data_IF_578087702482
#
_entry.id   IF_578087702482
#
_cell.length_a   1.000
_cell.length_b   1.000
_cell.length_c   1.000
_cell.angle_alpha   90.00
_cell.angle_beta   90.00
_cell.angle_gamma   90.00
#
_symmetry.space_group_name_H-M   'P 1'
#
loop_
_entity.id
_entity.type
_entity.pdbx_description
1 polymer ?
#
# COMPACT_ATOMS: atom_id res chain seq x y z
N UNK A 1 -39.83 -46.40 33.32
CA UNK A 1 -38.72 -45.62 33.54
C UNK A 1 -38.82 -44.86 31.71
N UNK A 2 -38.92 -43.41 32.19
CA UNK A 2 -38.96 -42.07 31.43
C UNK A 2 -37.19 -41.79 30.89
N UNK A 3 -37.45 -41.78 29.81
CA UNK A 3 -36.01 -41.40 29.05
C UNK A 3 -35.31 -40.12 29.05
N UNK A 4 -34.28 -39.61 29.65
CA UNK A 4 -33.90 -38.41 29.82
C UNK A 4 -33.98 -37.52 28.33
N UNK A 5 -34.77 -36.32 28.31
CA UNK A 5 -34.84 -35.61 27.05
C UNK A 5 -33.28 -34.53 27.28
N UNK A 6 -32.71 -34.59 25.27
CA UNK A 6 -31.48 -33.83 25.36
C UNK A 6 -31.83 -32.52 25.37
N UNK A 7 -31.51 -31.57 26.07
CA UNK A 7 -31.13 -30.39 25.56
C UNK A 7 -31.08 -29.69 24.59
N UNK A 8 -31.60 -28.65 24.16
CA UNK A 8 -31.96 -27.96 22.95
C UNK A 8 -30.06 -27.76 22.31
N UNK A 9 -29.27 -27.77 21.56
CA UNK A 9 -28.23 -26.87 21.19
C UNK A 9 -28.81 -25.73 19.73
N UNK A 10 -28.31 -24.61 20.62
CA UNK A 10 -28.28 -23.19 19.93
C UNK A 10 -26.94 -22.60 20.52
N UNK A 11 -26.18 -21.96 19.51
CA UNK A 11 -26.45 -21.15 18.63
C UNK A 11 -25.23 -21.90 17.25
N UNK A 12 -25.54 -21.57 16.16
CA UNK A 12 -25.00 -21.42 14.81
C UNK A 12 -23.44 -20.23 15.31
N UNK A 13 -22.37 -21.06 14.88
CA UNK A 13 -21.32 -19.84 15.92
C UNK A 13 -20.65 -19.78 14.31
N UNK A 14 -20.64 -18.39 14.23
CA UNK A 14 -20.27 -17.88 13.12
C UNK A 14 -19.24 -18.30 12.72
N UNK A 15 -18.94 -19.21 11.78
CA UNK A 15 -17.23 -19.78 11.11
C UNK A 15 -16.59 -18.54 11.07
N UNK A 16 -15.06 -18.74 11.70
CA UNK A 16 -14.24 -17.89 11.67
C UNK A 16 -13.56 -18.35 10.60
N UNK A 17 -13.85 -17.21 9.44
CA UNK A 17 -13.06 -17.85 7.88
C UNK A 17 -13.44 -17.79 6.35
N UNK A 18 -13.89 -16.29 6.81
CA UNK A 18 -13.34 -14.71 5.73
C UNK A 18 -12.25 -14.39 5.83
N UNK A 19 -11.32 -15.11 5.49
CA UNK A 19 -9.74 -14.73 4.90
C UNK A 19 -10.23 -13.72 4.25
N UNK A 20 -10.22 -12.57 4.19
CA UNK A 20 -10.64 -11.52 3.83
C UNK A 20 -9.52 -11.15 2.36
N UNK A 21 -9.91 -11.50 1.59
CA UNK A 21 -8.97 -11.34 0.01
C UNK A 21 -9.34 -10.12 0.05
N UNK A 22 -8.39 -9.51 0.68
CA UNK A 22 -8.23 -7.73 0.90
C UNK A 22 -8.43 -7.40 -0.63
N UNK A 23 -9.52 -6.61 -0.91
CA UNK A 23 -9.98 -5.82 -2.17
C UNK A 23 -8.92 -5.64 -3.41
N UNK A 24 -8.32 -6.43 -4.50
CA UNK A 24 -7.78 -6.07 -5.19
C UNK A 24 -7.48 -4.24 -5.55
N UNK A 25 -6.98 -3.52 -4.62
CA UNK A 25 -7.03 -1.92 -4.74
C UNK A 25 -6.47 -1.71 -5.72
N UNK A 26 -6.97 -0.97 -6.59
CA UNK A 26 -6.40 -0.33 -8.14
C UNK A 26 -5.42 0.49 -7.32
N UNK A 27 -3.77 0.64 -8.01
CA UNK A 27 -2.90 1.53 -7.53
C UNK A 27 -3.64 2.98 -7.96
N UNK A 28 -4.36 3.58 -8.41
CA UNK A 28 -4.99 4.70 -8.87
C UNK A 28 -5.74 5.10 -7.55
N UNK A 29 -6.32 4.04 -7.34
CA UNK A 29 -7.58 5.10 -6.01
C UNK A 29 -6.87 4.64 -4.40
N UNK A 30 -5.56 3.59 -4.54
CA UNK A 30 -4.77 3.67 -3.69
C UNK A 30 -3.73 4.85 -3.38
N UNK A 31 -3.17 5.21 -4.53
CA UNK A 31 -2.49 6.51 -5.07
C UNK A 31 -2.95 7.94 -4.51
N UNK A 32 -4.06 7.96 -4.87
CA UNK A 32 -4.83 9.38 -4.57
C UNK A 32 -5.34 9.04 -3.12
N UNK A 33 -5.69 8.22 -2.64
CA UNK A 33 -5.79 8.00 -0.97
C UNK A 33 -4.83 8.53 -0.22
N UNK A 34 -3.16 8.34 -0.76
CA UNK A 34 -2.37 8.17 -0.11
C UNK A 34 -1.61 9.73 -0.40
N UNK A 35 -2.33 9.97 -1.46
CA UNK A 35 -1.91 11.89 -2.05
C UNK A 35 -3.14 12.55 -0.95
N UNK A 36 -4.41 12.22 -0.71
CA UNK A 36 -5.44 12.52 0.42
C UNK A 36 -4.53 12.63 1.53
N UNK A 37 -4.06 11.75 1.96
CA UNK A 37 -3.35 11.59 3.60
C UNK A 37 -2.64 12.85 3.52
N UNK A 38 -1.89 13.04 2.55
CA UNK A 38 -0.67 13.96 2.84
C UNK A 38 0.64 13.66 3.98
N UNK A 39 0.66 12.17 4.34
CA UNK A 39 1.90 11.77 4.78
C UNK A 39 3.23 11.26 4.11
N UNK A 40 3.17 11.60 3.07
CA UNK A 40 4.37 11.68 2.10
C UNK A 40 4.87 12.63 1.62
N UNK A 41 6.40 13.22 1.97
CA UNK A 41 6.88 14.48 1.62
C UNK A 41 7.11 14.73 0.04
N UNK A 42 6.12 15.61 -0.75
CA UNK A 42 6.57 15.63 -1.90
C UNK A 42 4.86 15.25 -2.31
N UNK A 43 4.64 13.89 -1.90
CA UNK A 43 3.55 13.47 -2.83
C UNK A 43 1.97 14.12 -2.27
N UNK A 44 1.76 15.27 -2.79
CA UNK A 44 0.55 16.06 -2.79
C UNK A 44 -0.10 16.47 -3.76
N UNK A 45 -1.60 17.15 -3.61
CA UNK A 45 -2.43 17.60 -4.47
C UNK A 45 -1.72 19.01 -4.81
N UNK A 46 -1.61 19.07 -6.11
CA UNK A 46 -1.34 20.61 -6.49
C UNK A 46 -2.82 21.35 -6.57
N UNK A 47 -3.82 21.10 -6.75
CA UNK A 47 -4.91 21.60 -6.69
C UNK A 47 -6.23 20.80 -5.80
N UNK A 48 -6.84 22.54 -5.40
CA UNK A 48 -8.07 21.81 -4.31
C UNK A 48 -9.06 20.83 -4.81
N UNK A 49 -8.91 20.55 -6.24
CA UNK A 49 -10.34 20.00 -6.55
C UNK A 49 -9.74 18.49 -7.10
N UNK A 50 -8.36 18.25 -6.61
CA UNK A 50 -8.21 16.94 -6.59
C UNK A 50 -7.39 16.52 -7.76
N UNK A 51 -7.87 17.39 -8.92
CA UNK A 51 -7.22 17.12 -10.20
C UNK A 51 -6.07 16.80 -10.75
N UNK A 52 -4.57 17.46 -10.18
CA UNK A 52 -3.61 17.43 -9.89
C UNK A 52 -2.52 16.87 -9.21
N UNK A 53 -2.07 16.18 -9.52
CA UNK A 53 -1.28 15.72 -7.72
C UNK A 53 0.37 15.85 -8.43
N UNK A 54 1.50 15.92 -7.43
CA UNK A 54 3.03 15.69 -7.43
C UNK A 54 2.98 14.49 -7.49
N UNK A 55 3.79 13.35 -7.89
CA UNK A 55 4.98 12.38 -7.67
C UNK A 55 6.23 12.49 -6.94
N UNK A 56 6.80 12.40 -5.98
CA UNK A 56 8.21 12.67 -5.79
C UNK A 56 8.76 11.67 -6.89
N UNK A 57 9.64 12.26 -7.80
CA UNK A 57 10.34 11.06 -8.59
C UNK A 57 11.51 11.40 -8.57
N UNK A 58 12.36 11.02 -7.72
CA UNK A 58 13.70 12.06 -7.64
C UNK A 58 14.48 10.68 -7.84
N UNK A 59 15.91 10.92 -8.52
CA UNK A 59 16.77 9.85 -9.21
C UNK A 59 17.45 9.95 -8.15
N UNK A 60 17.02 8.55 -7.14
CA UNK A 60 17.91 8.49 -6.33
C UNK A 60 19.13 6.74 -6.84
N UNK A 61 19.84 6.84 -6.34
CA UNK A 61 20.70 5.88 -6.79
C UNK A 61 20.82 5.19 -5.75
N UNK A 62 21.03 3.75 -5.87
CA UNK A 62 20.49 2.71 -4.95
C UNK A 62 20.60 2.83 -3.97
N UNK A 63 21.78 3.74 -3.23
CA UNK A 63 22.04 3.94 -1.71
C UNK A 63 21.57 4.95 -1.03
N UNK A 64 21.12 5.80 -2.29
CA UNK A 64 20.10 7.19 -1.42
C UNK A 64 18.58 7.48 -1.63
N UNK A 65 17.99 5.71 -1.32
CA UNK A 65 16.64 6.08 -0.83
C UNK A 65 16.67 5.50 0.35
N UNK A 66 15.81 6.92 1.12
CA UNK A 66 15.83 6.66 2.55
C UNK A 66 14.36 5.87 2.69
N UNK A 67 14.60 5.89 4.32
CA UNK A 67 13.60 5.52 4.39
C UNK A 67 12.00 5.76 4.14
N UNK A 68 12.19 7.57 4.31
CA UNK A 68 11.34 8.19 3.74
C UNK A 68 10.55 7.78 2.85
N UNK A 69 11.28 8.64 1.53
CA UNK A 69 11.38 8.27 0.35
C UNK A 69 10.21 6.52 -0.07
N UNK A 70 11.05 6.02 0.54
CA UNK A 70 10.51 3.95 0.37
C UNK A 70 9.55 4.20 1.33
N UNK A 71 8.57 5.11 1.56
CA UNK A 71 7.59 4.25 2.89
C UNK A 71 6.36 4.77 1.83
N UNK A 72 6.41 5.31 0.35
CA UNK A 72 4.87 5.42 -0.56
C UNK A 72 5.19 3.65 -1.36
N UNK A 73 6.78 3.42 -1.88
CA UNK A 73 6.58 2.36 -1.89
C UNK A 73 6.05 1.05 -1.32
N UNK A 74 6.76 1.26 -0.33
CA UNK A 74 6.15 0.13 0.89
C UNK A 74 5.01 -0.45 1.57
N UNK A 75 4.26 1.04 1.74
CA UNK A 75 3.37 1.37 1.76
C UNK A 75 2.04 0.19 0.63
N UNK A 76 2.66 0.57 -0.44
CA UNK A 76 2.12 -0.41 -2.14
C UNK A 76 1.99 -1.19 -2.04
N UNK A 77 3.32 -2.13 -1.59
CA UNK A 77 3.63 -3.07 -0.94
C UNK A 77 2.86 -4.01 -0.14
N UNK A 78 2.29 -2.96 1.13
CA UNK A 78 2.08 -3.70 2.06
C UNK A 78 -0.07 -3.69 1.40
N UNK A 79 -0.64 -2.71 0.99
CA UNK A 79 -1.48 -2.87 0.69
C UNK A 79 -1.87 -4.15 -0.56
N UNK A 80 -0.71 -4.30 -1.30
CA UNK A 80 -0.95 -5.33 -2.14
C UNK A 80 -0.87 -6.60 -1.31
N UNK A 81 -0.39 -6.77 0.03
CA UNK A 81 -0.35 -7.83 0.94
C UNK A 81 1.07 -8.32 0.15
N UNK A 82 2.08 -7.77 -0.13
CA UNK A 82 3.83 -8.20 -0.72
C UNK A 82 4.66 -8.01 0.24
N UNK A 83 4.03 -7.20 1.51
CA UNK A 83 4.94 -6.70 2.68
C UNK A 83 4.06 -6.69 3.84
N UNK A 84 4.38 -7.28 4.96
CA UNK A 84 4.06 -7.61 5.99
C UNK A 84 4.18 -5.70 6.88
N UNK A 85 2.71 -5.62 7.22
CA UNK A 85 2.66 -4.25 7.92
C UNK A 85 3.73 -4.54 9.57
N UNK A 86 4.22 -3.46 9.72
CA UNK A 86 5.18 -3.58 10.66
C UNK A 86 4.83 -3.55 11.82
N UNK A 87 3.25 -3.57 12.10
CA UNK A 87 2.17 -3.66 13.04
C UNK A 87 2.38 -5.28 13.90
N UNK A 88 2.47 -5.91 12.95
CA UNK A 88 2.64 -7.60 13.61
C UNK A 88 4.02 -8.11 14.12
N UNK A 89 3.71 -7.65 15.17
CA UNK A 89 5.19 -8.21 16.20
C UNK A 89 6.35 -8.77 15.53
N UNK A 90 7.36 -8.23 15.10
CA UNK A 90 8.09 -8.73 14.60
C UNK A 90 8.02 -8.57 13.20
N UNK A 91 8.62 -7.49 13.01
CA UNK A 91 8.74 -6.71 11.63
C UNK A 91 10.54 -7.40 10.58
N UNK A 92 9.78 -7.30 9.87
CA UNK A 92 11.31 -8.01 8.82
C UNK A 92 12.30 -6.61 8.93
N UNK A 93 13.55 -7.32 9.26
CA UNK A 93 14.69 -6.62 9.62
C UNK A 93 15.07 -5.53 8.56
N UNK A 94 16.17 -4.11 8.57
CA UNK A 94 15.78 -3.04 8.14
C UNK A 94 16.84 -3.57 6.57
N UNK A 95 17.39 -4.66 6.83
CA UNK A 95 18.49 -5.09 5.92
C UNK A 95 17.40 -5.61 4.82
N UNK A 96 16.58 -6.68 5.27
CA UNK A 96 15.58 -7.26 4.37
C UNK A 96 14.91 -5.98 3.15
N UNK A 97 14.14 -4.93 4.68
CA UNK A 97 13.59 -3.67 3.65
C UNK A 97 14.44 -3.31 2.39
N UNK A 98 15.56 -2.73 3.01
CA UNK A 98 16.42 -2.28 2.30
C UNK A 98 16.59 -2.75 1.12
N UNK A 99 16.89 -3.68 0.67
CA UNK A 99 16.96 -5.20 -0.17
C UNK A 99 15.59 -4.40 -1.08
N UNK A 100 14.32 -4.95 -0.50
CA UNK A 100 13.01 -4.59 -1.10
C UNK A 100 12.86 -3.34 -1.79
N UNK A 101 13.21 -2.14 -1.19
CA UNK A 101 13.04 -0.50 -1.29
C UNK A 101 13.47 -0.82 -3.39
N UNK A 102 14.18 -1.28 -3.52
CA UNK A 102 14.18 -1.05 -5.08
C UNK A 102 13.37 -1.63 -6.14
N UNK A 103 12.91 -3.20 -5.38
CA UNK A 103 11.95 -3.68 -6.26
C UNK A 103 10.46 -3.22 -5.90
N UNK A 104 10.00 -2.42 -4.86
CA UNK A 104 9.06 -1.56 -4.65
C UNK A 104 9.30 -0.41 -5.12
N UNK A 105 9.86 0.67 -5.65
CA UNK A 105 9.79 1.47 -6.67
C UNK A 105 9.59 1.14 -7.87
N UNK A 106 10.96 -0.06 -8.20
CA UNK A 106 10.07 -0.58 -9.55
C UNK A 106 8.78 -0.84 -10.20
N UNK A 107 8.50 -1.77 -9.09
CA UNK A 107 6.66 -2.31 -9.12
C UNK A 107 6.08 -0.81 -9.37
N UNK A 108 6.47 0.15 -8.26
CA UNK A 108 5.44 1.64 -8.07
C UNK A 108 5.52 1.97 -9.51
N UNK A 109 6.58 2.46 -9.93
CA UNK A 109 6.58 2.59 -11.44
C UNK A 109 6.18 2.37 -12.73
N UNK A 110 5.95 0.60 -12.40
CA UNK A 110 5.12 -0.01 -13.61
C UNK A 110 3.87 0.00 -13.14
N UNK A 111 3.32 0.09 -12.44
CA UNK A 111 1.70 0.35 -11.81
C UNK A 111 1.45 1.72 -12.22
N UNK A 112 2.09 2.88 -11.86
CA UNK A 112 1.73 4.40 -12.21
C UNK A 112 1.61 4.17 -13.80
N UNK A 113 2.70 3.81 -14.35
CA UNK A 113 2.54 3.77 -16.17
C UNK A 113 1.61 2.55 -16.51
N UNK A 114 0.62 1.75 -15.95
CA UNK A 114 0.50 0.97 -16.30
C UNK A 114 -1.11 1.56 -15.80
N UNK A 115 -1.21 2.89 -14.87
CA UNK A 115 -2.59 3.38 -14.72
C UNK A 115 -3.04 4.08 -16.10
N UNK A 116 -3.87 3.76 -16.73
CA UNK A 116 -4.44 4.80 -17.47
C UNK A 116 -5.34 5.70 -17.47
N UNK A 117 -5.43 6.18 -15.90
CA UNK A 117 -6.27 7.31 -15.39
C UNK A 117 -5.45 8.27 -14.88
N UNK A 118 -4.08 8.21 -15.16
CA UNK A 118 -2.89 9.21 -15.08
C UNK A 118 -2.28 9.72 -16.57
N UNK A 119 -2.26 11.36 -16.00
CA UNK A 119 -1.54 11.72 -17.69
C UNK A 119 -0.76 12.01 -16.90
N UNK A 120 0.24 11.86 -17.80
CA UNK A 120 1.97 12.83 -17.25
C UNK A 120 1.47 14.34 -17.16
N UNK A 121 1.19 15.49 -16.67
CA UNK A 121 1.57 16.44 -17.28
C UNK A 121 2.62 17.16 -17.47
N UNK A 122 3.61 17.33 -16.48
CA UNK A 122 5.30 17.69 -16.32
C UNK A 122 5.75 16.85 -16.11
N UNK A 123 7.16 16.60 -16.40
CA UNK A 123 8.62 15.55 -16.03
C UNK A 123 9.44 16.52 -15.73
N UNK A 124 9.07 17.15 -14.09
CA UNK A 124 10.43 17.41 -13.37
C UNK A 124 11.32 16.28 -12.84
N UNK A 125 11.44 15.04 -13.54
CA UNK A 125 12.30 13.89 -12.51
C UNK A 125 13.95 14.67 -12.61
N UNK A 126 14.00 15.60 -14.03
CA UNK A 126 15.15 15.59 -14.35
C UNK A 126 16.24 17.26 -13.59
N UNK A 127 15.26 17.78 -12.89
CA UNK A 127 15.51 19.02 -12.20
C UNK A 127 16.48 18.29 -11.29
N UNK A 128 17.83 19.22 -11.18
CA UNK A 128 19.24 19.33 -9.51
C UNK A 128 19.09 19.58 -8.71
#
# INVERSE_FOLDING_TARGET
MPVPERPAAGPDSPRPGTRRAAPRVLFGEWLLGEISSGCYEGLQWLDEARTCFRVPWKHFARKDLSEADARIFKAWAVARGRWPPSSRGGGPPPEAETAERAGWKTNFRCALRSTRRFVMLRDNSGDP
#
